data_IF_793535044425
#
_entry.id   IF_793535044425
#
_cell.length_a   1.000
_cell.length_b   1.000
_cell.length_c   1.000
_cell.angle_alpha   90.00
_cell.angle_beta   90.00
_cell.angle_gamma   90.00
#
_symmetry.space_group_name_H-M   'P 1'
#
loop_
_entity.id
_entity.type
_entity.pdbx_description
1 polymer ?
#
# COMPACT_ATOMS: atom_id res chain seq x y z
N UNK A 1 26.62 15.54 -1.82
CA UNK A 1 25.48 14.68 -1.49
C UNK A 1 25.20 14.69 -2.86
N UNK A 2 25.04 13.92 -3.43
CA UNK A 2 24.43 13.42 -5.10
C UNK A 2 23.01 13.86 -5.41
N UNK A 3 21.98 13.81 -6.37
CA UNK A 3 20.73 14.08 -6.40
C UNK A 3 20.27 12.83 -6.21
N UNK A 4 20.63 11.73 -6.70
CA UNK A 4 20.53 10.42 -6.08
C UNK A 4 20.90 10.00 -4.76
N UNK A 5 21.24 10.33 -4.03
CA UNK A 5 21.41 9.71 -2.73
C UNK A 5 19.87 10.95 -1.38
N UNK A 6 19.34 11.63 -2.04
CA UNK A 6 18.44 12.89 -1.81
C UNK A 6 17.12 12.09 -2.22
N UNK A 7 16.91 11.34 -3.13
CA UNK A 7 16.09 10.52 -3.77
C UNK A 7 15.74 9.47 -2.69
N UNK A 8 16.93 8.54 -2.77
CA UNK A 8 16.99 7.24 -1.49
C UNK A 8 16.57 7.74 -0.08
N UNK A 9 16.70 8.97 0.01
CA UNK A 9 16.03 9.18 1.40
C UNK A 9 15.03 9.41 2.39
N UNK A 10 14.14 9.56 0.95
CA UNK A 10 12.60 10.03 1.05
C UNK A 10 11.74 9.25 0.47
N UNK A 11 12.00 8.69 0.08
CA UNK A 11 11.49 6.92 -0.53
C UNK A 11 11.55 5.90 0.37
N UNK A 12 10.90 5.36 1.56
CA UNK A 12 10.73 3.70 1.72
C UNK A 12 10.63 3.22 0.30
N UNK A 13 11.43 2.47 -0.16
CA UNK A 13 11.67 1.45 -1.13
C UNK A 13 10.48 0.74 -1.51
N UNK A 14 9.62 0.63 -2.71
CA UNK A 14 8.57 -0.52 -2.35
C UNK A 14 8.73 -1.45 -1.96
N UNK A 15 10.32 -1.89 -1.93
CA UNK A 15 10.57 -3.16 -1.19
C UNK A 15 10.00 -3.60 -0.38
N UNK A 16 10.68 -2.28 0.87
CA UNK A 16 10.42 -1.95 2.00
C UNK A 16 8.96 -1.91 2.87
N UNK A 17 7.87 -1.65 2.05
CA UNK A 17 6.68 -1.46 2.23
C UNK A 17 6.28 -2.93 1.50
N UNK A 18 6.42 -3.57 0.57
CA UNK A 18 6.18 -5.20 0.62
C UNK A 18 6.71 -6.00 1.57
N UNK A 19 7.81 -5.54 2.40
CA UNK A 19 8.45 -6.51 3.47
C UNK A 19 7.62 -6.36 4.34
N UNK A 20 7.27 -4.95 4.64
CA UNK A 20 6.02 -4.37 6.09
C UNK A 20 4.75 -4.68 5.78
N UNK A 21 4.42 -4.81 4.51
CA UNK A 21 2.83 -5.56 4.18
C UNK A 21 3.23 -6.76 3.39
N UNK A 22 3.18 -7.84 3.67
CA UNK A 22 3.38 -9.22 3.00
C UNK A 22 2.13 -9.44 2.27
N UNK A 23 1.03 -9.22 2.67
CA UNK A 23 -0.18 -9.44 2.44
C UNK A 23 -0.83 -8.97 0.98
N UNK A 24 0.07 -7.90 0.69
CA UNK A 24 -0.22 -6.97 -0.09
C UNK A 24 0.94 -7.04 -1.42
N UNK A 25 0.72 -6.93 -2.87
CA UNK A 25 1.42 -6.59 -4.02
C UNK A 25 1.57 -5.15 -4.13
N UNK A 26 2.54 -4.43 -4.26
CA UNK A 26 2.74 -3.22 -3.99
C UNK A 26 3.90 -2.76 -5.08
N UNK A 27 3.47 -1.70 -5.99
CA UNK A 27 3.43 -1.10 -7.22
C UNK A 27 3.59 -0.05 -6.80
N UNK A 28 4.68 0.81 -7.98
CA UNK A 28 3.94 2.58 -8.03
C UNK A 28 4.51 2.28 -10.27
N UNK A 29 3.47 3.15 -10.19
CA UNK A 29 3.18 3.57 -11.69
C UNK A 29 4.06 4.28 -12.36
N UNK A 30 4.51 4.37 -13.76
CA UNK A 30 5.04 5.38 -14.21
C UNK A 30 4.21 6.88 -14.42
N UNK A 31 3.06 6.83 -13.99
CA UNK A 31 2.70 8.40 -13.37
C UNK A 31 3.30 8.72 -11.99
N UNK A 32 3.97 7.68 -11.20
CA UNK A 32 4.12 8.18 -9.96
C UNK A 32 3.39 7.46 -8.62
N UNK A 33 2.21 7.62 -8.98
CA UNK A 33 1.24 6.57 -8.12
C UNK A 33 1.22 4.98 -7.72
N UNK A 34 1.64 4.90 -6.39
CA UNK A 34 1.35 3.67 -5.09
C UNK A 34 0.03 3.29 -5.40
N UNK A 35 0.31 1.94 -5.75
CA UNK A 35 -0.52 1.18 -5.51
C UNK A 35 -0.66 -0.10 -4.68
N UNK A 36 -1.42 -0.78 -4.33
CA UNK A 36 -1.32 -2.46 -3.48
C UNK A 36 -2.62 -2.67 -3.48
N UNK A 37 -2.67 -4.31 -3.82
CA UNK A 37 -3.70 -5.31 -4.56
C UNK A 37 -3.21 -6.69 -3.20
N UNK A 38 -4.32 -7.09 -2.57
CA UNK A 38 -4.06 -7.90 -1.91
C UNK A 38 -3.49 -9.02 -2.22
N UNK A 39 -3.27 -10.13 -1.94
CA UNK A 39 -2.30 -11.30 -2.31
C UNK A 39 -2.91 -12.78 -2.26
N UNK A 40 -3.57 -13.43 -2.75
CA UNK A 40 -4.17 -15.21 -2.36
C UNK A 40 -5.42 -14.52 -2.02
N UNK A 41 -5.83 -13.29 -1.63
CA UNK A 41 -6.88 -13.53 -1.03
C UNK A 41 -8.06 -12.61 -2.05
N UNK A 42 -9.73 -13.02 -2.01
CA UNK A 42 -10.41 -12.30 -2.94
C UNK A 42 -11.33 -11.93 -1.48
N UNK A 43 -11.80 -10.48 -1.43
CA UNK A 43 -13.08 -9.93 -0.78
C UNK A 43 -14.19 -10.32 -1.45
N UNK A 44 -15.06 -10.97 -0.12
CA UNK A 44 -16.52 -10.75 0.11
C UNK A 44 -17.07 -9.36 -0.25
N UNK A 45 -18.34 -9.46 -0.48
CA UNK A 45 -19.66 -8.36 -1.03
C UNK A 45 -18.99 -7.48 0.59
N UNK A 46 -19.41 -8.58 1.29
CA UNK A 46 -19.86 -8.02 3.15
C UNK A 46 -18.91 -7.55 3.79
N UNK A 47 -17.65 -7.80 3.44
CA UNK A 47 -15.67 -7.55 3.90
C UNK A 47 -15.89 -5.63 2.83
N UNK A 48 -16.13 -6.41 1.93
CA UNK A 48 -16.29 -4.78 1.05
C UNK A 48 -17.07 -3.61 1.45
N UNK A 49 -18.41 -4.47 1.94
CA UNK A 49 -19.32 -3.40 2.69
C UNK A 49 -19.28 -2.70 3.95
N UNK A 50 -17.93 -3.68 4.23
CA UNK A 50 -17.19 -2.55 6.13
C UNK A 50 -16.20 -2.03 5.37
N UNK A 51 -15.80 -1.65 4.07
CA UNK A 51 -14.57 -0.72 3.75
C UNK A 51 -13.59 -1.30 3.70
N UNK A 52 -13.44 -2.81 3.52
CA UNK A 52 -12.02 -3.69 3.07
C UNK A 52 -12.27 -3.13 1.45
N UNK A 53 -11.06 -3.05 1.56
CA UNK A 53 -10.77 -2.77 -0.58
C UNK A 53 -10.07 -3.67 -0.88
N UNK A 54 -9.99 -3.78 -2.08
CA UNK A 54 -9.08 -5.47 -2.65
C UNK A 54 -7.94 -4.25 -3.15
N UNK A 55 -7.87 -3.74 -3.79
CA UNK A 55 -6.96 -2.34 -4.18
C UNK A 55 -6.96 -0.67 -3.21
N UNK A 56 -5.66 -0.67 -2.81
CA UNK A 56 -5.79 0.90 -2.74
C UNK A 56 -4.55 1.59 -3.19
N UNK A 57 -4.90 2.58 -3.83
CA UNK A 57 -3.97 3.82 -4.53
C UNK A 57 -3.86 5.33 -3.68
N UNK A 58 -2.69 5.49 -3.50
CA UNK A 58 -2.37 7.28 -3.86
C UNK A 58 -1.62 7.90 -4.24
N UNK A 59 -1.07 9.31 -4.44
CA UNK A 59 -0.11 9.02 -5.21
C UNK A 59 1.17 9.96 -4.63
N UNK A 60 0.28 10.30 -2.89
CA UNK A 60 1.44 10.27 -2.28
C UNK A 60 2.35 8.94 -1.40
N UNK A 61 3.38 8.97 -0.27
CA UNK A 61 3.85 7.76 0.22
C UNK A 61 3.34 7.68 1.79
N UNK A 62 3.15 8.67 2.30
CA UNK A 62 2.72 9.08 3.51
C UNK A 62 0.88 8.23 3.49
N UNK A 63 0.45 8.94 2.60
CA UNK A 63 -0.88 8.59 2.18
C UNK A 63 -1.45 7.51 2.20
N UNK A 64 -0.53 6.70 1.15
CA UNK A 64 -0.37 5.33 1.01
C UNK A 64 -0.24 4.06 1.97
N UNK A 65 0.73 4.64 2.84
CA UNK A 65 1.04 3.81 4.07
C UNK A 65 -0.24 4.37 5.21
N UNK A 66 -0.85 5.03 5.14
CA UNK A 66 -1.59 5.15 6.43
C UNK A 66 -3.49 3.96 5.64
N UNK A 67 -3.24 4.61 4.33
CA UNK A 67 -4.07 3.72 3.67
C UNK A 67 -3.59 2.11 3.53
N UNK A 68 -2.59 1.77 4.00
CA UNK A 68 -2.86 0.10 3.96
C UNK A 68 -2.67 -0.17 5.55
N UNK A 69 -2.09 0.84 6.24
CA UNK A 69 -2.40 0.81 8.26
C UNK A 69 -4.08 0.09 8.12
N UNK A 70 -4.82 1.05 7.53
CA UNK A 70 -6.35 1.09 8.09
C UNK A 70 -7.00 0.01 7.47
N UNK A 71 -6.39 -0.36 6.14
CA UNK A 71 -7.17 -1.98 5.55
C UNK A 71 -6.67 -2.65 6.34
N UNK A 72 -5.45 -3.03 7.12
CA UNK A 72 -5.00 -4.10 8.00
C UNK A 72 -5.85 -4.08 9.33
N UNK A 73 -5.56 -2.78 9.78
CA UNK A 73 -6.65 -2.81 11.17
C UNK A 73 -8.36 -3.02 10.89
N UNK A 74 -8.56 -2.50 9.72
CA UNK A 74 -10.21 -2.83 9.47
C UNK A 74 -10.42 -4.83 9.06
N UNK A 75 -9.03 -5.22 8.58
CA UNK A 75 -9.20 -6.51 8.72
C UNK A 75 -9.21 -7.69 10.02
N UNK A 76 -8.27 -6.94 10.96
CA UNK A 76 -7.85 -7.23 12.44
C UNK A 76 -9.26 -7.27 13.16
N UNK A 77 -10.11 -6.49 12.61
CA UNK A 77 -11.34 -6.16 13.37
C UNK A 77 -12.90 -6.80 12.97
N UNK A 78 -12.65 -7.68 11.42
CA UNK A 78 -13.97 -8.42 11.11
C UNK A 78 -13.37 -9.71 11.62
#
# INVERSE_FOLDING_TARGET
MTYAQVMAAANESIDQVQDTFPSWAVFRSDAGSFYATRRGERLSFEEIGTGLQQTVCADDLQEFLSLLREQEARRAAT
#
